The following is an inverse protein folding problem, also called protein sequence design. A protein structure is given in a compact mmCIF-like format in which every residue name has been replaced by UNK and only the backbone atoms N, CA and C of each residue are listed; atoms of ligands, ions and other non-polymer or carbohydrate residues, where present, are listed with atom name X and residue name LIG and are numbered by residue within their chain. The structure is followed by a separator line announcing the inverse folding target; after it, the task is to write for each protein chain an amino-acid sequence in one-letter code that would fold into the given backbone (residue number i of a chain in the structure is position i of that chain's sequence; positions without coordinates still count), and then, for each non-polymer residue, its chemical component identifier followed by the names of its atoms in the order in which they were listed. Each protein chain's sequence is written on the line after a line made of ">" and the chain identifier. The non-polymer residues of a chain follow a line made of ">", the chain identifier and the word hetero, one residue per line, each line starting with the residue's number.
data_IF_284831750391
#
_entry.id   IF_284831750391
#
_cell.length_a   1.000
_cell.length_b   1.000
_cell.length_c   1.000
_cell.angle_alpha   90.00
_cell.angle_beta   90.00
_cell.angle_gamma   90.00
#
_symmetry.space_group_name_H-M   'P 1'
#
loop_
_entity.id
_entity.type
_entity.pdbx_description
1 polymer ?
#
# COMPACT_ATOMS: atom_id res chain seq x y z
N UNK A 1 -16.53 -53.40 -9.80
CA UNK A 1 -17.66 -51.64 -9.19
C UNK A 1 -17.12 -51.27 -8.31
N UNK A 2 -16.07 -50.51 -8.31
CA UNK A 2 -16.15 -49.40 -7.49
C UNK A 2 -15.67 -48.16 -7.99
N UNK A 3 -16.92 -46.92 -8.40
CA UNK A 3 -16.50 -45.85 -8.92
C UNK A 3 -15.50 -45.33 -7.85
N UNK A 4 -13.99 -44.82 -8.07
CA UNK A 4 -13.60 -44.00 -7.80
C UNK A 4 -14.58 -42.51 -7.89
N UNK A 5 -14.52 -42.16 -6.80
CA UNK A 5 -14.84 -40.46 -5.84
C UNK A 5 -13.99 -40.02 -6.73
N UNK A 6 -13.95 -39.38 -8.06
CA UNK A 6 -13.18 -38.20 -8.62
C UNK A 6 -13.99 -37.15 -8.28
N UNK A 7 -13.57 -36.39 -7.09
CA UNK A 7 -13.65 -35.22 -6.27
C UNK A 7 -13.49 -34.32 -8.07
N UNK A 8 -14.72 -32.91 -7.33
CA UNK A 8 -14.55 -32.41 -8.74
C UNK A 8 -13.19 -31.81 -8.93
N UNK A 9 -12.80 -32.20 -10.69
CA UNK A 9 -11.86 -31.37 -10.62
C UNK A 9 -11.56 -29.96 -10.65
N UNK A 10 -10.33 -29.28 -9.33
CA UNK A 10 -9.87 -28.73 -9.51
C UNK A 10 -9.75 -27.55 -10.32
N UNK A 11 -10.79 -26.68 -11.31
CA UNK A 11 -10.01 -26.35 -12.12
C UNK A 11 -9.27 -24.82 -12.07
N UNK A 12 -7.70 -25.39 -12.11
CA UNK A 12 -6.59 -24.51 -11.92
C UNK A 12 -6.83 -23.39 -12.21
N UNK A 13 -6.64 -22.48 -12.01
CA UNK A 13 -6.80 -21.11 -12.80
C UNK A 13 -5.11 -20.61 -13.03
N UNK A 14 -5.25 -19.87 -14.28
CA UNK A 14 -3.67 -20.00 -14.95
C UNK A 14 -3.14 -18.48 -14.28
N UNK A 15 -1.55 -18.93 -14.08
CA UNK A 15 -1.15 -17.91 -13.93
C UNK A 15 -1.10 -16.18 -14.39
N UNK A 16 -1.39 -16.37 -15.78
CA UNK A 16 -2.06 -15.35 -16.27
C UNK A 16 -3.48 -14.57 -16.23
N UNK A 17 -4.29 -15.74 -15.89
CA UNK A 17 -5.78 -15.14 -15.21
C UNK A 17 -5.77 -14.70 -14.08
N UNK A 18 -4.59 -15.03 -12.87
CA UNK A 18 -4.64 -14.84 -11.91
C UNK A 18 -3.45 -13.40 -11.51
N UNK A 19 -2.99 -13.09 -12.54
CA UNK A 19 -2.47 -11.80 -12.72
C UNK A 19 -3.74 -10.54 -13.11
N UNK A 20 -4.55 -10.98 -13.85
CA UNK A 20 -5.47 -10.21 -14.57
C UNK A 20 -6.64 -10.26 -13.26
N UNK A 21 -6.63 -10.67 -12.61
CA UNK A 21 -7.70 -10.68 -11.20
C UNK A 21 -6.96 -9.67 -10.10
N UNK A 22 -5.74 -9.78 -10.51
CA UNK A 22 -5.22 -9.06 -9.60
C UNK A 22 -4.64 -7.63 -9.82
N UNK A 23 -4.92 -7.35 -10.94
CA UNK A 23 -4.87 -5.75 -11.78
C UNK A 23 -5.68 -5.10 -11.40
N UNK A 24 -7.12 -5.86 -12.05
CA UNK A 24 -8.66 -5.73 -11.83
C UNK A 24 -8.50 -5.09 -10.53
N UNK A 25 -8.46 -5.97 -9.46
CA UNK A 25 -8.24 -5.30 -7.91
C UNK A 25 -7.65 -4.48 -7.59
N UNK A 26 -5.96 -4.53 -8.19
CA UNK A 26 -5.22 -3.13 -7.70
C UNK A 26 -5.83 -1.64 -8.45
N UNK A 27 -6.56 -1.82 -9.33
CA UNK A 27 -7.35 -0.84 -10.23
C UNK A 27 -8.13 -0.33 -9.61
N UNK A 28 -9.45 -1.18 -8.73
CA UNK A 28 -10.44 -0.79 -8.48
C UNK A 28 -9.96 -0.21 -7.17
N UNK A 29 -8.69 -0.88 -6.29
CA UNK A 29 -8.59 -0.22 -5.14
C UNK A 29 -7.89 1.13 -5.31
N UNK A 30 -7.23 1.11 -6.14
CA UNK A 30 -6.22 2.23 -6.34
C UNK A 30 -7.34 3.71 -6.79
N UNK A 31 -8.68 3.60 -7.83
CA UNK A 31 -9.72 4.67 -7.90
C UNK A 31 -10.27 4.93 -6.81
N UNK A 32 -10.71 4.10 -5.96
CA UNK A 32 -11.72 3.92 -4.83
C UNK A 32 -10.74 5.01 -3.42
N UNK A 33 -9.34 4.41 -3.52
CA UNK A 33 -8.56 4.81 -2.44
C UNK A 33 -7.91 6.39 -2.69
N UNK A 34 -8.02 6.59 -3.87
CA UNK A 34 -6.51 7.94 -4.20
C UNK A 34 -7.50 8.98 -3.75
N UNK A 35 -9.23 9.23 -3.98
CA UNK A 35 -9.45 10.50 -3.48
C UNK A 35 -9.04 10.65 -1.59
N UNK A 36 -9.17 9.72 -0.83
CA UNK A 36 -8.70 9.95 0.49
C UNK A 36 -7.54 10.09 0.74
N UNK A 37 -6.67 9.73 -0.03
CA UNK A 37 -4.73 10.00 0.06
C UNK A 37 -4.72 11.44 -0.52
N UNK A 38 -5.11 12.05 -1.63
CA UNK A 38 -5.46 13.07 -1.72
C UNK A 38 -5.57 14.27 -0.85
N UNK A 39 -6.90 13.95 -0.15
CA UNK A 39 -7.33 15.05 1.14
C UNK A 39 -6.68 15.01 2.00
N UNK A 40 -6.00 13.75 1.99
CA UNK A 40 -4.78 13.40 3.90
C UNK A 40 -3.65 13.81 3.56
N UNK A 41 -2.79 14.01 2.01
CA UNK A 41 -1.86 14.44 1.80
C UNK A 41 -2.18 16.08 2.24
N UNK A 42 -3.34 16.72 1.69
CA UNK A 42 -3.30 18.40 1.40
C UNK A 42 -3.84 18.56 2.94
N UNK A 43 -4.52 17.56 3.75
CA UNK A 43 -4.58 18.20 5.31
C UNK A 43 -2.85 17.98 6.28
N UNK A 44 -1.90 17.10 5.60
CA UNK A 44 -0.98 16.83 6.64
C UNK A 44 0.18 18.25 6.25
N UNK A 45 -0.58 18.43 4.76
CA UNK A 45 0.65 19.78 4.29
C UNK A 45 0.28 20.77 5.01
N UNK A 46 -1.13 21.13 5.31
CA UNK A 46 -1.36 22.16 6.34
C UNK A 46 -0.53 22.47 7.75
N UNK A 47 -0.67 21.51 8.20
CA UNK A 47 0.46 21.55 9.57
C UNK A 47 1.71 21.40 9.35
N UNK A 48 2.34 21.37 8.63
CA UNK A 48 3.77 21.23 8.44
C UNK A 48 4.11 22.55 7.27
N UNK A 49 3.92 23.96 8.11
CA UNK A 49 4.02 25.33 7.01
C UNK A 49 6.02 25.06 6.27
N UNK A 50 5.84 24.69 5.53
CA UNK A 50 7.07 24.82 4.86
C UNK A 50 7.66 26.30 4.95
N UNK A 51 9.22 25.94 5.65
CA UNK A 51 9.76 27.56 6.05
C UNK A 51 9.14 28.98 4.91
N UNK A 52 9.19 29.90 5.65
CA UNK A 52 8.77 31.43 4.69
C UNK A 52 9.41 31.47 3.91
N UNK A 53 9.05 31.72 2.57
CA UNK A 53 9.38 31.93 1.28
C UNK A 53 9.33 31.34 0.01
N UNK A 54 8.33 29.89 0.70
CA UNK A 54 7.87 29.17 -0.54
C UNK A 54 6.82 28.58 -1.02
N UNK A 55 6.35 28.86 -2.36
CA UNK A 55 5.16 28.82 -2.33
C UNK A 55 5.05 27.54 -3.51
N UNK A 56 3.92 26.07 -2.85
CA UNK A 56 3.36 25.11 -3.69
C UNK A 56 2.16 25.03 -4.62
N UNK A 57 2.38 24.73 -5.61
CA UNK A 57 1.71 24.21 -6.51
C UNK A 57 1.13 22.69 -6.39
N UNK A 58 0.10 22.34 -5.95
CA UNK A 58 -0.27 20.84 -6.65
C UNK A 58 -0.45 20.51 -7.94
N UNK A 59 0.13 20.42 -8.92
CA UNK A 59 -0.66 19.91 -9.91
C UNK A 59 -0.23 18.45 -10.60
N UNK A 60 -1.15 17.64 -11.18
CA UNK A 60 -1.61 16.28 -11.04
C UNK A 60 -0.46 15.13 -10.43
N UNK A 61 -1.08 15.42 -8.73
CA UNK A 61 -1.01 15.04 -7.41
C UNK A 61 0.62 15.02 -6.81
N UNK A 62 1.54 15.49 -7.97
CA UNK A 62 2.89 15.98 -7.75
C UNK A 62 2.87 17.03 -6.46
N UNK A 63 3.93 17.48 -5.63
CA UNK A 63 4.05 18.37 -4.75
C UNK A 63 5.12 19.49 -6.24
N UNK A 64 4.46 20.28 -6.43
CA UNK A 64 5.16 21.23 -6.96
C UNK A 64 5.67 22.06 -6.21
N UNK A 65 6.98 22.55 -6.32
CA UNK A 65 8.03 23.72 -5.72
C UNK A 65 7.96 25.05 -7.01
N UNK A 66 7.66 25.83 -7.12
CA UNK A 66 7.95 27.17 -7.20
C UNK A 66 6.53 27.64 -7.01
N UNK A 67 6.43 29.05 -6.49
CA UNK A 67 7.31 30.40 -6.59
C UNK A 67 8.12 30.84 -5.55
N UNK A 68 9.69 31.33 -5.96
CA UNK A 68 10.08 32.65 -4.89
C UNK A 68 9.04 33.90 -4.86
N UNK A 69 8.56 34.49 -4.25
CA UNK A 69 7.78 35.81 -4.34
C UNK A 69 8.74 36.27 -3.00
N UNK A 70 9.48 36.98 -4.19
CA UNK A 70 10.75 38.23 -3.66
C UNK A 70 10.64 39.00 -4.85
N UNK A 71 9.77 39.86 -4.99
CA UNK A 71 9.85 41.17 -5.07
C UNK A 71 8.35 42.08 -4.81
N UNK A 72 8.51 43.57 -4.33
CA UNK A 72 7.76 43.89 -3.67
C UNK A 72 6.96 44.61 -4.65
N UNK A 73 5.64 44.48 -4.67
CA UNK A 73 4.70 45.07 -5.41
C UNK A 73 3.71 43.97 -6.02
N UNK A 74 3.74 42.94 -6.49
CA UNK A 74 2.81 42.13 -7.58
C UNK A 74 1.86 41.18 -6.89
N UNK A 75 0.84 41.03 -6.85
CA UNK A 75 -0.33 40.85 -6.17
C UNK A 75 -0.06 38.99 -6.16
N UNK A 76 0.26 38.53 -4.90
CA UNK A 76 0.11 36.25 -4.81
C UNK A 76 -0.96 36.36 -6.19
N UNK A 77 -0.20 35.40 -7.00
CA UNK A 77 -0.36 34.65 -8.11
C UNK A 77 -1.65 33.49 -8.11
N UNK A 78 -1.29 32.87 -6.47
CA UNK A 78 -1.71 31.96 -5.92
C UNK A 78 -2.50 31.57 -4.57
N UNK A 79 -3.64 32.23 -4.63
CA UNK A 79 -4.62 32.37 -2.83
C UNK A 79 -4.52 30.79 -2.10
N UNK A 80 -3.82 30.44 -1.35
CA UNK A 80 -3.40 29.35 -0.61
C UNK A 80 -5.11 29.14 -0.05
N UNK A 81 -5.39 27.53 -0.69
CA UNK A 81 -6.99 27.08 -0.20
C UNK A 81 -6.76 27.54 1.40
N UNK A 82 -8.31 28.06 1.80
CA UNK A 82 -8.56 27.82 2.83
C UNK A 82 -7.86 27.07 4.11
N UNK A 83 -8.16 27.39 5.41
CA UNK A 83 -7.29 26.30 6.28
C UNK A 83 -8.25 25.22 6.20
N UNK A 84 -7.77 23.43 5.57
CA UNK A 84 -9.07 22.94 6.32
C UNK A 84 -9.39 22.79 7.96
N UNK A 85 -10.52 22.35 8.37
CA UNK A 85 -11.03 22.29 9.21
C UNK A 85 -11.13 20.41 9.61
N UNK A 86 -11.20 19.81 9.10
CA UNK A 86 -11.49 18.21 8.66
C UNK A 86 -11.34 17.79 6.87
N UNK A 87 -11.31 16.71 7.24
CA UNK A 87 -11.75 15.48 6.28
C UNK A 87 -12.67 16.26 5.25
N UNK A 88 -13.93 16.03 5.64
CA UNK A 88 -14.68 16.77 4.93
C UNK A 88 -14.59 17.75 4.54
N UNK A 89 -13.76 18.83 5.04
CA UNK A 89 -14.11 20.39 5.06
C UNK A 89 -13.38 20.18 3.83
N UNK A 90 -12.11 19.48 4.23
CA UNK A 90 -10.64 19.52 3.03
C UNK A 90 -11.36 19.06 1.82
N UNK A 91 -12.14 17.80 1.88
CA UNK A 91 -12.92 17.23 0.30
C UNK A 91 -13.45 18.29 -0.23
N UNK A 92 -14.87 18.54 0.35
CA UNK A 92 -15.98 19.66 -0.20
C UNK A 92 -14.96 21.08 -0.75
N UNK A 93 -14.20 21.60 -0.19
CA UNK A 93 -12.96 22.50 -0.64
C UNK A 93 -12.40 22.49 -1.68
N UNK A 94 -11.63 20.92 -1.88
CA UNK A 94 -11.02 20.48 -2.90
C UNK A 94 -11.58 20.18 -4.31
N UNK A 95 -13.17 19.57 -3.99
CA UNK A 95 -13.79 19.54 -5.81
C UNK A 95 -14.48 20.94 -5.85
N UNK A 96 -14.98 22.01 -4.30
CA UNK A 96 -14.97 23.06 -5.07
C UNK A 96 -14.39 24.21 -5.78
N UNK A 97 -12.89 24.31 -5.32
CA UNK A 97 -11.98 24.73 -5.92
C UNK A 97 -11.67 24.04 -7.27
N UNK A 98 -10.73 23.15 -6.81
CA UNK A 98 -9.60 22.29 -7.89
C UNK A 98 -10.55 21.56 -9.03
N UNK A 99 -12.03 21.34 -8.62
CA UNK A 99 -13.26 20.66 -9.58
C UNK A 99 -12.62 18.77 -9.13
N UNK A 100 -13.73 18.52 -9.58
CA UNK A 100 -13.72 16.57 -8.72
C UNK A 100 -12.05 15.87 -9.35
N UNK A 101 -12.11 16.09 -11.13
CA UNK A 101 -10.96 15.48 -11.09
C UNK A 101 -9.46 15.32 -10.42
N UNK A 102 -9.43 16.89 -9.63
CA UNK A 102 -8.01 16.93 -8.89
C UNK A 102 -8.17 15.79 -7.55
N UNK A 103 -9.05 14.87 -7.38
CA UNK A 103 -9.10 13.22 -6.35
C UNK A 103 -8.48 12.36 -7.15
N UNK A 104 -8.36 12.25 -8.32
CA UNK A 104 -6.96 11.40 -9.01
C UNK A 104 -6.32 12.20 -9.77
N UNK A 105 -5.73 13.12 -9.54
CA UNK A 105 -4.18 13.76 -9.44
C UNK A 105 -2.94 12.57 -9.70
N UNK A 106 -2.66 12.41 -8.69
CA UNK A 106 -1.92 11.13 -8.16
C UNK A 106 -2.12 9.57 -8.58
N UNK A 107 -2.84 9.42 -9.56
CA UNK A 107 -3.41 8.22 -9.90
C UNK A 107 -2.67 7.45 -10.46
N UNK A 108 -1.97 8.16 -11.68
CA UNK A 108 -1.12 7.50 -12.69
C UNK A 108 -0.16 6.94 -12.20
N UNK A 109 0.86 8.18 -11.10
CA UNK A 109 1.86 7.38 -10.50
C UNK A 109 2.39 6.65 -9.28
N UNK A 110 0.69 6.18 -9.45
CA UNK A 110 0.40 5.36 -7.86
C UNK A 110 -0.22 4.14 -9.01
N UNK A 111 -0.72 4.30 -9.69
CA UNK A 111 -1.12 2.64 -10.85
C UNK A 111 0.42 1.86 -11.13
N UNK A 112 0.84 3.10 -11.81
CA UNK A 112 2.48 2.69 -12.15
C UNK A 112 3.20 1.24 -11.23
N UNK A 113 3.00 1.53 -9.93
CA UNK A 113 3.65 0.98 -8.55
C UNK A 113 2.78 0.25 -8.30
N UNK A 114 1.63 0.33 -7.92
CA UNK A 114 0.76 -1.16 -7.51
C UNK A 114 0.42 -1.84 -7.80
N UNK A 115 0.27 -1.63 -9.61
CA UNK A 115 -0.49 -2.91 -10.30
C UNK A 115 0.89 -4.29 -10.30
N UNK A 116 2.30 -3.52 -10.75
CA UNK A 116 3.15 -4.58 -10.48
C UNK A 116 3.31 -5.16 -9.04
N UNK A 117 3.41 -3.99 -8.08
CA UNK A 117 3.85 -4.45 -6.59
C UNK A 117 2.70 -5.90 -6.11
N UNK A 118 0.96 -5.65 -6.84
CA UNK A 118 0.00 -6.79 -6.48
C UNK A 118 0.28 -7.75 -6.67
N UNK A 119 0.47 -7.82 -8.58
CA UNK A 119 0.70 -8.69 -9.48
C UNK A 119 1.56 -9.70 -9.15
N UNK A 120 3.18 -9.32 -8.55
CA UNK A 120 4.09 -9.76 -8.42
C UNK A 120 3.57 -10.52 -6.78
N UNK A 121 2.99 -10.36 -6.32
CA UNK A 121 2.44 -10.00 -4.83
C UNK A 121 1.86 -11.32 -4.60
N UNK A 122 0.75 -11.15 -5.65
CA UNK A 122 -0.60 -12.38 -5.77
C UNK A 122 -0.21 -13.55 -6.37
N UNK A 123 0.35 -13.26 -7.37
CA UNK A 123 0.67 -14.64 -8.22
C UNK A 123 1.76 -15.40 -7.53
N UNK A 124 2.78 -14.67 -7.02
CA UNK A 124 3.94 -15.21 -5.43
C UNK A 124 3.17 -16.35 -4.47
N UNK A 125 2.42 -15.38 -3.99
CA UNK A 125 1.20 -16.03 -2.96
C UNK A 125 0.49 -17.37 -3.62
N UNK A 126 0.06 -17.45 -4.75
CA UNK A 126 -0.64 -18.37 -5.36
C UNK A 126 0.09 -19.57 -5.56
N UNK A 127 0.89 -19.69 -6.60
CA UNK A 127 1.85 -20.28 -6.83
C UNK A 127 2.58 -21.12 -5.15
N UNK A 128 2.85 -20.08 -4.78
CA UNK A 128 3.40 -20.87 -3.24
C UNK A 128 2.40 -21.56 -2.73
N UNK A 129 1.40 -21.11 -2.54
CA UNK A 129 0.38 -21.73 -2.15
C UNK A 129 0.04 -22.92 -2.37
N UNK A 130 0.02 -23.22 -3.86
CA UNK A 130 -0.38 -24.65 -4.28
C UNK A 130 0.75 -25.45 -4.38
N UNK A 131 1.97 -24.95 -4.23
CA UNK A 131 3.34 -25.55 -3.79
C UNK A 131 2.97 -26.24 -2.51
N UNK A 132 2.83 -25.31 -1.30
CA UNK A 132 2.60 -25.93 -0.31
C UNK A 132 1.63 -26.78 -0.24
N UNK A 133 0.11 -26.79 -0.82
CA UNK A 133 -0.70 -27.42 -0.66
C UNK A 133 -0.39 -28.91 -0.80
N UNK A 134 0.32 -28.93 -2.77
CA UNK A 134 0.84 -30.11 -2.73
C UNK A 134 1.55 -31.14 -2.07
N UNK A 135 2.51 -30.42 -0.81
CA UNK A 135 3.91 -31.27 -0.20
C UNK A 135 3.10 -31.35 0.79
N UNK A 136 2.11 -30.31 1.76
CA UNK A 136 1.93 -30.03 3.04
C UNK A 136 0.55 -30.80 3.43
N UNK A 137 -0.84 -31.51 2.42
CA UNK A 137 -1.89 -31.36 2.28
C UNK A 137 -2.51 -30.22 2.34
N UNK A 138 -4.05 -30.72 1.65
CA UNK A 138 -4.96 -29.18 1.35
C UNK A 138 -5.25 -28.54 3.08
N UNK A 139 -5.55 -29.24 4.24
CA UNK A 139 -6.06 -28.35 5.21
C UNK A 139 -5.15 -27.60 5.96
N UNK A 140 -4.05 -27.79 6.23
CA UNK A 140 -2.95 -27.12 6.88
C UNK A 140 -3.19 -25.64 6.67
N UNK A 141 -3.65 -25.13 8.11
CA UNK A 141 -4.06 -23.71 8.04
C UNK A 141 -2.80 -23.08 8.24
N UNK A 142 -2.05 -23.39 8.38
CA UNK A 142 -0.61 -22.47 8.29
C UNK A 142 -0.15 -21.66 6.96
N UNK A 143 -0.66 -22.62 5.70
CA UNK A 143 -0.17 -22.51 3.95
C UNK A 143 -0.36 -20.62 4.01
N UNK A 144 -1.30 -20.19 3.85
CA UNK A 144 -1.66 -19.37 3.69
C UNK A 144 -0.62 -17.86 4.50
N UNK A 145 -0.38 -18.69 5.35
CA UNK A 145 0.51 -17.47 6.56
C UNK A 145 1.82 -17.42 5.71
N UNK A 146 2.50 -18.72 5.77
CA UNK A 146 3.85 -18.96 4.88
C UNK A 146 3.97 -18.63 3.63
N UNK A 147 2.98 -18.63 2.47
CA UNK A 147 2.98 -18.46 1.75
C UNK A 147 2.72 -16.85 1.32
N UNK A 148 2.14 -16.22 2.03
CA UNK A 148 1.96 -15.13 2.11
C UNK A 148 2.38 -14.14 2.99
N UNK A 149 3.34 -14.85 3.43
CA UNK A 149 5.07 -14.32 4.40
C UNK A 149 5.93 -13.92 3.34
N UNK A 150 6.14 -15.01 2.37
CA UNK A 150 7.37 -15.30 1.66
C UNK A 150 7.15 -14.38 0.46
N UNK A 151 5.91 -14.37 -0.16
CA UNK A 151 5.45 -14.01 -1.20
C UNK A 151 5.73 -12.38 -1.17
N UNK A 152 5.40 -11.88 0.07
CA UNK A 152 5.46 -10.78 0.54
C UNK A 152 6.48 -10.14 0.43
N UNK A 153 7.44 -10.84 1.30
CA UNK A 153 9.26 -10.91 1.20
C UNK A 153 9.61 -10.26 0.08
N UNK A 154 9.52 -11.43 -1.36
CA UNK A 154 9.69 -11.71 -2.80
C UNK A 154 9.51 -10.31 -3.43
N UNK A 155 8.12 -10.17 -3.54
CA UNK A 155 7.27 -8.62 -4.01
C UNK A 155 8.46 -7.76 -3.71
N UNK A 156 7.82 -7.53 -2.09
CA UNK A 156 8.58 -6.14 -1.60
C UNK A 156 10.48 -5.93 -1.88
N UNK A 157 11.05 -7.24 -2.15
CA UNK A 157 12.36 -7.07 -2.60
C UNK A 157 12.52 -6.38 -3.95
N UNK A 158 11.70 -7.04 -4.49
CA UNK A 158 11.93 -6.44 -6.63
C UNK A 158 11.33 -5.25 -7.04
N UNK A 159 10.31 -4.78 -5.75
CA UNK A 159 9.38 -3.08 -5.86
C UNK A 159 10.08 -2.44 -5.24
N UNK A 160 11.09 -2.56 -4.31
CA UNK A 160 12.07 -1.88 -3.84
C UNK A 160 13.11 -0.55 -4.43
N UNK A 161 13.69 -1.03 -5.47
CA UNK A 161 14.02 -0.15 -6.63
C UNK A 161 13.11 1.11 -6.89
N UNK A 162 12.03 0.64 -7.80
CA UNK A 162 10.62 1.51 -8.28
C UNK A 162 10.38 2.06 -6.99
N UNK A 163 10.09 1.66 -5.90
CA UNK A 163 9.65 2.91 -4.49
C UNK A 163 10.74 3.60 -3.84
N UNK A 164 11.52 3.29 -4.40
CA UNK A 164 12.49 4.37 -4.13
C UNK A 164 12.85 5.58 -5.09
N UNK A 165 12.22 5.18 -5.96
CA UNK A 165 12.24 6.48 -7.52
C UNK A 165 11.24 7.04 -7.82
N UNK A 166 10.21 6.67 -7.02
CA UNK A 166 8.64 6.72 -7.02
C UNK A 166 8.77 7.70 -5.29
N UNK A 167 9.29 7.71 -4.16
CA UNK A 167 9.33 8.38 -3.34
C UNK A 167 10.25 9.78 -3.86
N UNK A 168 11.26 9.22 -4.18
CA UNK A 168 12.01 10.81 -4.81
C UNK A 168 11.15 11.73 -6.10
N UNK A 169 10.52 10.54 -6.67
CA UNK A 169 9.94 11.22 -7.59
C UNK A 169 8.27 11.99 -6.83
N UNK A 170 8.13 11.68 -5.78
CA UNK A 170 7.20 12.59 -4.89
C UNK A 170 7.67 13.76 -4.65
N UNK A 171 8.71 13.62 -3.69
CA UNK A 171 9.16 14.36 -3.11
C UNK A 171 10.00 15.83 -3.60
N UNK A 172 10.21 15.75 -5.40
CA UNK A 172 10.54 16.70 -6.46
C UNK A 172 10.29 16.31 -7.75
N UNK A 173 9.28 17.48 -8.26
CA UNK A 173 9.67 16.95 -9.55
C UNK A 173 10.67 16.67 -10.70
N UNK A 174 10.92 16.01 -10.99
CA UNK A 174 11.70 15.01 -11.58
C UNK A 174 11.79 15.17 -13.59
N UNK A 175 12.28 15.32 -14.44
CA UNK A 175 12.42 15.20 -15.76
C UNK A 175 13.13 13.63 -16.19
N UNK A 176 12.50 12.91 -16.86
CA UNK A 176 12.94 11.58 -17.37
C UNK A 176 14.08 11.79 -17.43
N UNK A 177 14.90 12.76 -17.83
CA UNK A 177 16.62 13.10 -18.06
C UNK A 177 17.33 13.02 -16.82
N UNK A 178 16.30 14.12 -15.95
CA UNK A 178 17.36 14.42 -14.62
C UNK A 178 17.20 13.13 -13.52
N UNK A 179 15.72 11.94 -13.92
CA UNK A 179 16.05 10.98 -12.85
C UNK A 179 16.77 10.17 -13.07
N UNK A 180 16.95 9.63 -14.71
CA UNK A 180 18.13 8.58 -15.61
C UNK A 180 19.38 9.47 -14.57
N UNK A 181 19.42 10.43 -14.44
CA UNK A 181 21.09 11.21 -14.15
C UNK A 181 21.23 11.01 -12.44
N UNK A 182 20.19 11.09 -12.10
CA UNK A 182 20.12 10.94 -10.49
C UNK A 182 20.25 9.20 -10.33
N UNK A 183 19.98 8.38 -11.14
CA UNK A 183 19.70 6.93 -10.85
C UNK A 183 21.22 6.68 -11.11
N UNK A 184 21.97 7.10 -12.25
CA UNK A 184 23.25 6.52 -12.79
C UNK A 184 24.36 6.87 -11.63
N UNK A 185 23.64 8.54 -11.72
CA UNK A 185 24.68 8.71 -10.56
C UNK A 185 24.83 8.19 -9.30
N UNK A 186 23.43 7.96 -8.42
CA UNK A 186 23.39 7.21 -7.39
C UNK A 186 24.18 5.68 -7.59
N UNK A 187 23.92 4.89 -8.68
CA UNK A 187 24.67 3.62 -9.09
C UNK A 187 26.06 4.09 -8.79
N UNK A 188 26.44 4.93 -9.62
CA UNK A 188 28.34 4.81 -9.31
C UNK A 188 28.70 5.40 -8.37
N UNK A 189 28.24 5.85 -7.49
CA UNK A 189 28.33 6.35 -5.90
C UNK A 189 28.75 5.64 -4.59
N UNK A 190 27.21 5.29 -4.63
CA UNK A 190 26.70 4.22 -3.78
C UNK A 190 26.92 2.65 -4.42
N UNK A 191 26.77 2.29 -5.50
CA UNK A 191 27.14 1.31 -5.91
C UNK A 191 25.15 0.39 -6.57
N UNK A 192 24.92 -0.63 -6.83
CA UNK A 192 23.66 -0.83 -7.24
C UNK A 192 22.79 -1.41 -5.87
N UNK A 193 23.41 -1.64 -4.71
CA UNK A 193 22.36 -1.97 -3.61
C UNK A 193 21.88 -0.46 -3.13
N UNK A 194 22.70 0.43 -3.52
CA UNK A 194 22.03 1.72 -2.87
C UNK A 194 20.62 1.93 -3.52
N UNK A 195 19.86 1.49 -4.39
CA UNK A 195 18.59 0.95 -4.86
C UNK A 195 17.52 0.41 -3.88
N UNK A 196 17.94 -0.15 -2.80
CA UNK A 196 17.57 -1.05 -1.93
C UNK A 196 17.63 -0.35 -0.67
N UNK A 197 17.93 0.99 -0.56
CA UNK A 197 17.98 2.21 0.62
C UNK A 197 16.44 2.10 0.94
N UNK A 198 16.49 1.99 2.38
CA UNK A 198 14.70 1.88 2.95
C UNK A 198 14.12 0.55 2.72
N UNK A 199 14.90 -0.59 2.21
CA UNK A 199 13.90 -2.02 1.54
C UNK A 199 14.22 -2.41 3.53
N UNK A 200 14.53 -2.46 4.18
CA UNK A 200 14.44 -3.05 5.54
C UNK A 200 13.40 -2.54 6.29
N UNK A 201 13.25 -1.06 6.35
CA UNK A 201 11.98 -0.81 7.03
C UNK A 201 10.74 -0.91 5.99
N UNK A 202 10.85 -1.22 4.93
CA UNK A 202 9.12 -1.38 4.09
C UNK A 202 9.16 -3.22 4.52
N UNK A 203 10.52 -3.93 4.54
CA UNK A 203 10.11 -5.72 5.31
C UNK A 203 9.16 -5.67 6.68
N UNK A 204 10.04 -5.26 7.95
CA UNK A 204 9.22 -5.05 8.71
C UNK A 204 8.35 -4.08 8.77
N UNK A 205 7.44 -3.65 8.16
CA UNK A 205 6.26 -3.32 7.99
C UNK A 205 5.57 -4.17 7.50
N UNK A 206 6.01 -4.48 6.21
CA UNK A 206 4.77 -5.52 5.27
C UNK A 206 4.93 -6.89 5.43
N UNK A 207 5.84 -7.76 5.89
CA UNK A 207 6.38 -8.82 6.44
C UNK A 207 4.87 -9.53 7.66
N UNK A 208 5.13 -8.41 8.73
CA UNK A 208 4.33 -8.55 9.73
C UNK A 208 2.63 -8.73 9.23
N UNK A 209 2.50 -7.29 8.70
CA UNK A 209 1.21 -6.67 8.19
C UNK A 209 0.36 -8.40 7.54
N UNK A 210 1.24 -8.72 6.37
CA UNK A 210 0.91 -10.31 5.52
C UNK A 210 0.71 -10.76 6.68
N UNK A 211 1.52 -11.57 7.24
CA UNK A 211 1.49 -12.78 8.25
C UNK A 211 -0.06 -13.34 9.07
N UNK A 212 -0.04 -11.33 9.72
CA UNK A 212 -1.18 -10.74 10.40
C UNK A 212 -2.80 -11.21 9.64
N UNK A 213 -2.24 -10.64 8.49
CA UNK A 213 -3.18 -10.57 7.75
C UNK A 213 -3.93 -11.97 6.67
N UNK A 214 -3.26 -12.74 6.39
CA UNK A 214 -3.57 -14.05 6.01
C UNK A 214 -4.00 -15.01 6.77
N UNK A 215 -3.58 -14.55 8.34
CA UNK A 215 -4.32 -15.76 9.57
C UNK A 215 -5.75 -14.88 9.94
N UNK A 216 -5.74 -14.08 10.14
CA UNK A 216 -7.00 -13.51 10.74
C UNK A 216 -8.09 -13.49 9.03
N UNK A 217 -7.19 -13.22 8.06
CA UNK A 217 -8.27 -13.59 6.75
C UNK A 217 -8.74 -14.64 7.22
N UNK A 218 -7.79 -16.10 6.73
CA UNK A 218 -8.71 -17.30 6.77
C UNK A 218 -9.03 -17.63 8.11
N UNK A 219 -9.03 -17.37 9.23
CA UNK A 219 -9.96 -17.77 10.17
C UNK A 219 -11.49 -17.17 10.15
N UNK A 220 -11.41 -15.43 9.62
CA UNK A 220 -12.85 -14.96 9.78
C UNK A 220 -13.40 -15.31 8.39
N UNK A 221 -12.85 -15.98 7.59
CA UNK A 221 -13.07 -16.40 6.31
C UNK A 221 -13.92 -17.32 6.42
N UNK A 222 -13.40 -18.56 7.15
CA UNK A 222 -14.07 -20.03 7.49
C UNK A 222 -14.76 -19.98 8.75
N UNK A 223 -15.02 -18.87 9.47
CA UNK A 223 -15.82 -18.59 10.93
C UNK A 223 -17.12 -18.28 10.16
N UNK A 224 -17.16 -17.17 9.28
CA UNK A 224 -18.14 -16.94 8.06
C UNK A 224 -18.96 -17.46 7.13
N UNK A 225 -17.84 -18.62 6.84
CA UNK A 225 -18.82 -19.63 5.93
C UNK A 225 -19.67 -20.66 6.51
N UNK A 226 -19.03 -21.20 8.08
CA UNK A 226 -19.41 -21.72 8.75
C UNK A 226 -20.73 -21.06 9.13
N UNK A 227 -20.58 -19.83 9.54
CA UNK A 227 -22.02 -19.56 10.41
C UNK A 227 -22.92 -19.31 9.37
N UNK A 228 -22.32 -18.91 8.22
CA UNK A 228 -23.87 -19.05 6.93
C UNK A 228 -24.17 -20.33 6.45
N UNK A 229 -23.72 -21.20 6.56
CA UNK A 229 -23.68 -22.61 5.96
C UNK A 229 -23.35 -22.65 4.32
N UNK A 230 -22.73 -22.00 4.38
CA UNK A 230 -21.44 -21.78 2.74
C UNK A 230 -20.95 -22.35 2.76
N UNK A 231 -20.68 -23.30 1.31
CA UNK A 231 -19.09 -24.35 1.46
C UNK A 231 -18.25 -23.10 1.18
N UNK A 232 -18.69 -22.52 -0.24
CA UNK A 232 -18.04 -21.20 -0.91
C UNK A 232 -18.16 -20.25 -0.72
N UNK A 233 -17.13 -19.51 0.03
CA UNK A 233 -17.15 -17.79 0.34
C UNK A 233 -17.84 -17.18 -0.71
N UNK A 234 -18.98 -16.15 -0.34
CA UNK A 234 -19.36 -15.14 -1.05
C UNK A 234 -18.51 -13.62 -1.18
N UNK A 235 -18.98 -13.35 -2.32
CA UNK A 235 -17.90 -11.67 -2.41
C UNK A 235 -17.93 -11.19 -0.82
N UNK A 236 -19.34 -10.58 -0.13
CA UNK A 236 -19.42 -9.91 1.32
C UNK A 236 -18.52 -10.82 1.96
N UNK A 237 -18.69 -12.31 2.61
CA UNK A 237 -17.99 -13.07 3.34
C UNK A 237 -16.08 -12.59 3.09
N UNK A 238 -15.92 -12.92 1.58
CA UNK A 238 -14.33 -12.07 1.26
C UNK A 238 -14.13 -10.73 1.74
N UNK A 239 -15.10 -10.09 1.41
CA UNK A 239 -14.94 -8.25 1.50
C UNK A 239 -15.30 -7.71 3.36
N UNK A 240 -15.70 -8.65 4.06
CA UNK A 240 -15.85 -8.24 5.57
C UNK A 240 -14.52 -8.86 5.92
N UNK A 241 -13.91 -10.30 5.74
CA UNK A 241 -13.14 -10.68 6.33
C UNK A 241 -11.52 -10.06 6.04
N UNK A 242 -11.82 -9.71 4.74
CA UNK A 242 -10.76 -8.89 4.43
C UNK A 242 -10.61 -7.46 5.00
N UNK A 243 -11.46 -6.54 5.14
CA UNK A 243 -11.59 -5.39 5.80
C UNK A 243 -11.34 -5.66 7.27
N UNK A 244 -11.94 -6.71 8.28
CA UNK A 244 -12.00 -6.74 9.67
C UNK A 244 -9.97 -6.90 10.00
N UNK A 245 -9.47 -8.14 8.93
CA UNK A 245 -8.87 -8.41 8.95
C UNK A 245 -7.29 -7.46 8.67
N UNK A 246 -8.07 -6.83 7.69
CA UNK A 246 -7.25 -5.28 6.94
C UNK A 246 -6.79 -4.57 8.96
N UNK A 247 -7.92 -4.18 9.05
CA UNK A 247 -7.78 -3.46 10.66
C UNK A 247 -7.18 -4.20 11.79
N UNK A 248 -7.06 -5.15 11.73
CA UNK A 248 -6.36 -5.81 12.82
C UNK A 248 -5.18 -5.81 12.68
N UNK A 249 -4.72 -6.37 11.75
CA UNK A 249 -2.98 -6.25 11.35
C UNK A 249 -2.21 -4.90 10.99
N UNK A 250 -3.58 -3.73 10.80
CA UNK A 250 -3.74 -2.50 10.82
C UNK A 250 -3.41 -1.87 12.47
N UNK A 251 -4.02 -2.39 13.17
CA UNK A 251 -4.02 -2.15 14.46
C UNK A 251 -2.45 -2.30 15.41
N UNK A 252 -1.92 -3.74 14.90
CA UNK A 252 -0.92 -4.81 15.51
C UNK A 252 0.42 -4.09 15.06
N UNK A 253 0.15 -3.74 13.79
CA UNK A 253 1.53 -2.89 13.35
C UNK A 253 2.05 -1.63 13.33
N UNK A 254 0.72 -0.84 13.95
CA UNK A 254 0.84 0.64 13.99
C UNK A 254 2.09 1.14 14.59
N UNK A 255 2.65 -0.11 16.00
CA UNK A 255 3.86 0.77 16.57
C UNK A 255 5.14 0.61 15.61
N UNK A 256 5.24 -0.44 14.69
CA UNK A 256 6.47 -0.83 13.16
C UNK A 256 6.24 0.56 12.46
N UNK A 257 4.81 1.07 11.91
CA UNK A 257 4.76 2.19 11.41
C UNK A 257 5.30 3.21 12.38
N UNK A 258 5.17 3.79 12.97
CA UNK A 258 5.34 5.06 13.73
C UNK A 258 6.85 5.13 13.97
N UNK A 259 7.62 3.76 14.70
CA UNK A 259 9.14 3.81 14.22
C UNK A 259 9.83 4.04 13.03
N UNK A 260 9.18 3.38 11.89
CA UNK A 260 10.00 3.75 10.56
C UNK A 260 9.60 4.91 9.86
N UNK A 261 8.39 5.46 10.13
CA UNK A 261 7.93 7.16 9.88
C UNK A 261 9.17 8.14 10.52
N UNK A 262 9.63 8.04 12.01
CA UNK A 262 10.20 8.33 13.15
C UNK A 262 11.93 8.57 12.39
N UNK A 263 12.19 7.10 11.99
CA UNK A 263 13.57 6.96 11.85
C UNK A 263 13.75 7.53 10.27
N UNK A 264 12.86 7.49 9.25
CA UNK A 264 12.81 8.25 7.75
C UNK A 264 12.83 9.55 7.84
N UNK A 265 11.92 10.11 8.92
CA UNK A 265 12.39 11.81 9.43
C UNK A 265 13.75 11.82 9.86
N UNK A 266 14.56 11.14 10.70
CA UNK A 266 15.82 11.15 11.15
C UNK A 266 16.87 11.16 9.99
N UNK A 267 16.95 9.94 9.11
CA UNK A 267 17.55 9.99 7.89
C UNK A 267 17.16 11.22 7.14
N UNK A 268 16.28 11.90 7.40
CA UNK A 268 16.04 13.12 6.18
C UNK A 268 17.15 14.05 6.42
N UNK A 269 17.04 14.30 7.80
CA UNK A 269 17.41 15.76 8.78
C UNK A 269 19.24 15.40 9.08
N UNK A 270 19.70 14.12 9.05
CA UNK A 270 21.00 13.86 8.33
C UNK A 270 21.54 14.06 7.22
N UNK A 271 20.77 13.62 6.74
CA UNK A 271 20.96 14.04 4.69
C UNK A 271 21.08 15.31 4.81
N UNK A 272 19.99 16.09 4.65
CA UNK A 272 20.17 17.15 4.83
C UNK A 272 21.23 18.61 5.37
N UNK A 273 21.29 18.08 6.63
CA UNK A 273 22.24 19.12 7.80
C UNK A 273 23.44 18.41 8.74
N UNK A 274 23.61 17.15 7.93
CA UNK A 274 24.63 16.42 9.02
C UNK A 274 25.09 16.56 10.65
N UNK A 275 23.49 16.60 11.38
CA UNK A 275 23.94 16.96 12.47
C UNK A 275 23.55 15.88 13.43
N UNK A 276 23.36 14.32 12.98
CA UNK A 276 22.53 13.78 14.30
C UNK A 276 22.85 12.04 13.34
N UNK A 277 23.87 10.97 14.11
CA UNK A 277 23.81 9.92 13.94
C UNK A 277 22.32 9.33 13.88
N UNK A 278 22.18 8.11 12.48
CA UNK A 278 21.02 7.47 12.63
C UNK A 278 21.07 6.46 14.13
N UNK A 279 20.07 7.07 14.58
CA UNK A 279 19.78 6.63 16.12
C UNK A 279 19.03 5.01 15.98
N UNK A 280 19.70 3.86 16.60
CA UNK A 280 19.04 2.34 16.97
C UNK A 280 17.22 2.84 16.75
N UNK A 281 16.62 1.74 16.06
CA UNK A 281 14.98 1.23 16.35
C UNK A 281 14.42 1.20 17.73
N UNK A 282 15.05 0.57 18.62
CA UNK A 282 15.07 0.28 20.16
C UNK A 282 15.10 1.96 20.27
N UNK A 283 16.05 2.60 20.23
CA UNK A 283 16.63 4.22 21.41
C UNK A 283 15.19 4.63 20.70
N UNK A 284 14.51 5.14 19.14
CA UNK A 284 13.11 5.75 18.85
C UNK A 284 12.21 5.24 19.87
N UNK A 285 11.96 4.36 19.78
CA UNK A 285 10.90 3.38 20.64
C UNK A 285 10.70 3.86 21.73
N UNK A 286 11.61 3.50 22.53
CA UNK A 286 12.08 4.35 24.19
C UNK A 286 11.22 5.66 24.07
N UNK A 287 11.86 6.34 23.08
CA UNK A 287 11.89 8.12 23.44
C UNK A 287 10.31 8.30 22.98
N UNK A 288 10.13 7.81 22.11
CA UNK A 288 8.42 7.92 21.80
C UNK A 288 7.64 8.00 23.06
N UNK A 289 7.82 6.43 23.57
CA UNK A 289 7.22 6.18 25.36
C UNK A 289 7.23 7.04 26.29
N UNK A 290 8.93 7.93 26.08
CA UNK A 290 8.99 8.45 27.45
C UNK A 290 8.66 9.77 27.29
N UNK A 291 8.13 10.37 25.64
CA UNK A 291 7.65 11.38 25.18
C UNK A 291 6.12 11.07 25.88
N UNK A 292 5.46 10.34 24.71
CA UNK A 292 3.96 10.89 24.37
C UNK A 292 3.07 8.97 25.43
N UNK A 293 4.14 8.47 25.61
CA UNK A 293 3.58 7.67 26.72
C UNK A 293 3.32 6.43 25.62
N UNK A 294 2.44 5.38 25.93
CA UNK A 294 2.03 4.35 24.68
C UNK A 294 1.42 4.40 23.79
N UNK A 295 0.51 5.81 24.21
CA UNK A 295 -0.81 6.39 23.04
C UNK A 295 -0.15 6.98 22.27
N UNK A 296 1.58 6.96 22.06
CA UNK A 296 2.26 7.97 21.16
C UNK A 296 2.43 6.95 20.12
N UNK A 297 2.87 5.04 19.86
CA UNK A 297 3.00 4.44 19.34
C UNK A 297 1.46 3.56 18.87
N UNK A 298 0.23 4.80 19.29
CA UNK A 298 -1.02 4.80 17.81
C UNK A 298 -1.16 5.90 17.78
N UNK A 299 -0.33 6.50 17.47
CA UNK A 299 -0.65 8.09 16.81
C UNK A 299 -1.34 7.56 15.51
N UNK A 300 -1.99 8.39 14.94
CA UNK A 300 -2.67 8.18 13.21
C UNK A 300 -3.05 6.73 13.15
N UNK A 301 -4.07 6.01 14.27
CA UNK A 301 -4.53 5.15 13.77
C UNK A 301 -5.75 5.06 12.81
N UNK A 302 -6.70 5.88 13.33
CA UNK A 302 -7.86 6.34 12.79
C UNK A 302 -7.74 6.41 11.21
N UNK A 303 -6.92 7.37 10.48
CA UNK A 303 -6.81 7.72 9.39
C UNK A 303 -6.05 6.29 8.52
N UNK A 304 -5.54 5.27 9.57
CA UNK A 304 -4.62 4.16 8.78
C UNK A 304 -6.32 3.14 8.87
N UNK A 305 -6.86 3.29 9.81
CA UNK A 305 -8.05 1.99 9.38
C UNK A 305 -9.06 2.61 8.36
N UNK A 306 -9.28 3.85 8.09
CA UNK A 306 -9.91 4.65 6.82
C UNK A 306 -9.28 4.24 5.83
N UNK A 307 -7.87 4.18 5.30
CA UNK A 307 -7.36 3.82 4.30
C UNK A 307 -7.52 2.19 4.32
N UNK A 308 -6.56 1.00 5.01
CA UNK A 308 -6.22 -0.13 4.83
C UNK A 308 -7.28 -0.43 5.04
N UNK A 309 -8.77 -0.07 6.13
CA UNK A 309 -9.54 -1.23 6.20
C UNK A 309 -10.20 -1.81 4.32
N UNK A 310 -10.67 -0.18 4.20
CA UNK A 310 -11.22 -0.42 2.81
C UNK A 310 -10.38 -1.17 1.68
N UNK A 311 -9.34 -0.88 1.29
CA UNK A 311 -8.43 -1.11 0.53
C UNK A 311 -7.82 -2.71 0.23
N UNK A 312 -7.93 -3.19 1.39
CA UNK A 312 -7.83 -4.81 2.04
C UNK A 312 -9.05 -5.49 1.32
N UNK A 313 -10.45 -5.28 1.78
CA UNK A 313 -11.90 -5.52 1.48
C UNK A 313 -11.85 -5.78 0.18
N UNK A 314 -11.53 -4.43 -0.82
CA UNK A 314 -11.89 -3.85 -2.22
C UNK A 314 -10.83 -4.97 -2.83
N UNK A 315 -9.43 -5.41 -2.53
CA UNK A 315 -8.38 -5.66 -3.23
C UNK A 315 -8.73 -7.48 -3.47
N UNK A 316 -9.20 -7.66 -1.57
CA UNK A 316 -9.38 -9.10 -1.50
C UNK A 316 -10.56 -9.76 -2.18
N UNK A 317 -11.54 -9.33 -1.94
CA UNK A 317 -12.94 -9.30 -2.81
C UNK A 317 -12.93 -9.87 -4.35
N UNK A 318 -12.11 -8.40 -5.42
CA UNK A 318 -12.22 -8.24 -6.30
C UNK A 318 -11.43 -9.72 -6.55
N UNK A 319 -10.01 -9.83 -5.55
CA UNK A 319 -8.99 -10.63 -6.51
C UNK A 319 -10.02 -12.18 -6.67
N UNK A 320 -10.69 -12.71 -5.50
CA UNK A 320 -11.18 -13.81 -4.76
C UNK A 320 -12.76 -14.06 -6.09
N UNK A 321 -13.35 -12.42 -6.79
CA UNK A 321 -14.39 -12.70 -7.57
C UNK A 321 -13.78 -13.04 -8.91
N UNK A 322 -12.34 -12.58 -9.03
CA UNK A 322 -11.83 -12.55 -10.46
C UNK A 322 -11.35 -13.99 -10.58
N UNK A 323 -10.63 -14.76 -9.58
CA UNK A 323 -10.50 -16.12 -9.79
C UNK A 323 -11.95 -17.17 -9.62
N UNK A 324 -12.63 -16.57 -8.82
CA UNK A 324 -14.06 -17.59 -9.37
C UNK A 324 -14.21 -17.37 -10.32
N UNK A 325 -14.15 -16.30 -11.13
CA UNK A 325 -14.79 -15.99 -12.49
C UNK A 325 -14.57 -16.43 -13.86
N UNK A 326 -12.83 -16.83 -13.80
CA UNK A 326 -12.13 -17.58 -14.50
C UNK A 326 -12.07 -19.01 -14.01
N UNK A 327 -12.30 -19.29 -12.99
CA UNK A 327 -12.64 -21.12 -12.87
C UNK A 327 -13.49 -21.48 -13.30
N UNK A 328 -15.09 -20.44 -13.58
CA UNK A 328 -16.14 -20.81 -14.19
C UNK A 328 -16.03 -21.11 -15.42
N UNK A 329 -14.86 -19.71 -16.02
CA UNK A 329 -14.55 -19.87 -17.76
C UNK A 329 -13.85 -21.05 -18.23
N UNK A 330 -13.08 -21.12 -17.12
CA UNK A 330 -12.40 -22.68 -17.63
C UNK A 330 -13.20 -23.58 -17.50
N UNK A 331 -13.83 -24.26 -16.69
CA UNK A 331 -15.05 -24.71 -16.37
C UNK A 331 -16.12 -24.99 -17.66
N UNK A 332 -16.17 -24.36 -18.22
CA UNK A 332 -17.50 -24.35 -19.74
C UNK A 332 -16.64 -24.58 -20.56
N UNK A 333 -15.46 -24.14 -20.47
CA UNK A 333 -14.37 -24.45 -22.08
C UNK A 333 -14.24 -25.78 -22.17
N UNK A 334 -13.83 -26.61 -20.65
CA UNK A 334 -13.76 -28.00 -21.21
C UNK A 334 -14.89 -28.61 -21.01
N UNK A 335 -16.07 -28.07 -21.02
CA UNK A 335 -17.28 -28.90 -21.68
C UNK A 335 -17.64 -28.85 -22.76
N UNK A 336 -16.82 -28.16 -23.53
CA UNK A 336 -17.08 -28.12 -24.94
C UNK A 336 -16.16 -28.49 -26.04
#
# INVERSE_FOLDING_TARGET
>A
MDPESEGPQIIKVTPLQQMLASCSGAILTSLMVTPLDVVKIRLQAQNNPFSKGKCFVYSNGLMDHLCVCEEEGNKAWYKKPGRFQGTLDAFLKIVRNEGIKSLWSGLPPTLVMAVPATVIYFTCYDQLSAFLRSKLGENESRIPIIAGTIARFGAVTVISPLELIRTKMQSKKFSYKELHQFVSKKVSEDGWISLWRGWAPTVLRDVPFSAMYWYNYEVLKKWFCAKSGLYEPTFMINFTSGALSGSFAAVATLPFDVVKTQKQTQLWKYESHKISLPMSTWTIMKNIVAKNGFAGLFTGLIPRLIKIAPACAIMISTYEFGKTFFQKQNARRQQC
#
